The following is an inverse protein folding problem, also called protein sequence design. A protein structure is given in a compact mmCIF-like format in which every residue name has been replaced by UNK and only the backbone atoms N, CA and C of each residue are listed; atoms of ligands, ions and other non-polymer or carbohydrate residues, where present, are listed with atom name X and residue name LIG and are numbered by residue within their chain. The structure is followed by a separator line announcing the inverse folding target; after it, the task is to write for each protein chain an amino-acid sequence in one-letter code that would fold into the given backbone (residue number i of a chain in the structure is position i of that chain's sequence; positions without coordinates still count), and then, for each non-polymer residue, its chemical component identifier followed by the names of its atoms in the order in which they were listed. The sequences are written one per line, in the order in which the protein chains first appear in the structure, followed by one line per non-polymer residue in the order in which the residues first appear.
data_IF_036131347702
#
_entry.id   IF_036131347702
#
_cell.length_a   1.000
_cell.length_b   1.000
_cell.length_c   1.000
_cell.angle_alpha   90.00
_cell.angle_beta   90.00
_cell.angle_gamma   90.00
#
_symmetry.space_group_name_H-M   'P 1'
#
loop_
_entity.id
_entity.type
_entity.pdbx_description
1 polymer ?
#
# COMPACT_ATOMS: atom_id res chain seq x y z
N UNK A 1 -3.91 -17.55 -3.48
CA UNK A 1 -4.51 -17.98 -5.36
C UNK A 1 -4.13 -17.04 -6.64
N UNK A 2 -4.08 -15.21 -6.19
CA UNK A 2 -3.62 -14.74 -7.49
C UNK A 2 -2.17 -14.50 -7.76
N UNK A 3 -1.38 -14.65 -6.59
CA UNK A 3 -0.25 -14.72 -6.77
C UNK A 3 0.86 -16.12 -6.94
N UNK A 4 -0.18 -17.36 -6.94
CA UNK A 4 0.11 -19.13 -7.28
C UNK A 4 -0.37 -18.76 -9.12
N UNK A 5 -1.09 -18.08 -9.56
CA UNK A 5 -1.76 -18.21 -10.52
C UNK A 5 -0.53 -17.05 -11.96
N UNK A 6 0.13 -15.99 -11.06
CA UNK A 6 0.71 -15.59 -11.85
C UNK A 6 2.25 -16.18 -11.56
N UNK A 7 2.63 -17.02 -10.57
CA UNK A 7 3.53 -17.61 -10.64
C UNK A 7 3.83 -19.12 -11.14
N UNK A 8 2.50 -19.53 -12.04
CA UNK A 8 2.48 -20.47 -12.66
C UNK A 8 2.42 -19.84 -14.03
N UNK A 9 1.78 -19.28 -14.29
CA UNK A 9 2.02 -18.68 -15.58
C UNK A 9 3.31 -18.00 -16.08
N UNK A 10 4.46 -17.48 -15.34
CA UNK A 10 5.66 -16.97 -14.95
C UNK A 10 6.42 -18.45 -15.54
N UNK A 11 6.14 -19.39 -14.20
CA UNK A 11 6.64 -21.21 -14.62
C UNK A 11 6.65 -21.69 -16.38
N UNK A 12 5.10 -21.54 -16.79
CA UNK A 12 4.94 -22.09 -17.80
C UNK A 12 5.34 -21.31 -19.07
N UNK A 13 6.12 -20.10 -18.39
CA UNK A 13 6.58 -18.92 -19.51
C UNK A 13 8.13 -19.57 -19.57
N UNK A 14 8.82 -19.41 -18.93
CA UNK A 14 10.04 -20.50 -18.65
C UNK A 14 10.15 -21.54 -19.73
N UNK A 15 9.12 -22.47 -19.32
CA UNK A 15 9.11 -23.83 -19.70
C UNK A 15 8.41 -23.82 -21.22
N UNK A 16 8.33 -22.51 -21.82
CA UNK A 16 7.69 -22.46 -23.13
C UNK A 16 8.66 -22.06 -23.66
N UNK A 17 10.58 -22.00 -23.21
CA UNK A 17 11.20 -20.98 -23.70
C UNK A 17 10.84 -20.09 -24.24
N UNK A 18 10.07 -19.00 -24.00
CA UNK A 18 9.67 -17.52 -24.32
C UNK A 18 9.91 -16.43 -23.71
N UNK A 19 10.86 -15.75 -23.90
CA UNK A 19 11.61 -14.70 -23.31
C UNK A 19 10.24 -13.72 -22.84
N UNK A 20 9.47 -13.90 -22.27
CA UNK A 20 7.99 -13.19 -22.02
C UNK A 20 8.57 -12.09 -21.65
N UNK A 21 8.59 -10.41 -22.05
CA UNK A 21 8.37 -9.49 -21.19
C UNK A 21 7.77 -9.72 -20.23
N UNK A 22 8.35 -9.27 -19.06
CA UNK A 22 7.40 -9.39 -17.69
C UNK A 22 5.80 -8.82 -17.61
N UNK A 23 5.67 -7.63 -18.64
CA UNK A 23 4.45 -7.43 -18.59
C UNK A 23 3.45 -8.11 -19.51
N UNK A 24 3.85 -8.98 -20.47
CA UNK A 24 3.19 -9.94 -21.28
C UNK A 24 2.87 -10.87 -20.37
N UNK A 25 3.47 -11.41 -19.01
CA UNK A 25 2.99 -12.42 -18.39
C UNK A 25 1.86 -11.44 -17.43
N UNK A 26 2.44 -10.44 -16.93
CA UNK A 26 1.17 -10.15 -16.18
C UNK A 26 -0.21 -9.69 -17.34
N UNK A 27 -0.20 -9.31 -18.26
CA UNK A 27 -1.56 -9.26 -19.39
C UNK A 27 -1.52 -10.83 -19.10
N UNK A 28 -1.24 -11.98 -19.34
CA UNK A 28 -1.48 -13.31 -19.36
C UNK A 28 -2.29 -13.84 -18.39
N UNK A 29 -1.86 -13.34 -17.08
CA UNK A 29 -2.14 -13.94 -16.03
C UNK A 29 -3.69 -13.08 -15.48
N UNK A 30 -3.70 -11.61 -16.26
CA UNK A 30 -5.04 -11.19 -16.07
C UNK A 30 -5.83 -11.67 -16.56
N UNK A 31 -5.88 -11.83 -18.05
CA UNK A 31 -6.56 -12.51 -19.15
C UNK A 31 -7.48 -13.56 -18.15
N UNK A 32 -6.23 -14.56 -17.77
CA UNK A 32 -6.60 -15.89 -17.47
C UNK A 32 -7.96 -15.61 -15.83
N UNK A 33 -7.17 -14.76 -15.24
CA UNK A 33 -8.03 -14.09 -13.96
C UNK A 33 -9.47 -14.21 -14.19
N UNK A 34 -9.39 -13.26 -15.29
CA UNK A 34 -10.56 -12.11 -15.63
C UNK A 34 -11.54 -13.02 -16.40
N UNK A 35 -10.98 -14.26 -17.37
CA UNK A 35 -12.24 -15.34 -17.62
C UNK A 35 -12.39 -16.56 -16.84
N UNK A 36 -12.52 -16.28 -16.06
CA UNK A 36 -12.49 -17.23 -14.50
C UNK A 36 -13.82 -16.50 -13.93
N UNK A 37 -13.65 -15.04 -13.83
CA UNK A 37 -14.00 -14.16 -12.44
C UNK A 37 -13.44 -12.89 -13.13
N UNK A 38 -14.97 -12.32 -14.07
CA UNK A 38 -14.76 -10.89 -14.46
C UNK A 38 -15.01 -9.67 -13.86
N UNK A 39 -15.88 -10.22 -12.72
CA UNK A 39 -16.24 -9.57 -11.50
C UNK A 39 -14.51 -8.61 -10.35
N UNK A 40 -13.74 -9.68 -10.39
CA UNK A 40 -12.38 -9.69 -9.84
C UNK A 40 -11.82 -8.25 -10.36
N UNK A 41 -12.06 -7.94 -11.44
CA UNK A 41 -11.40 -6.78 -12.41
C UNK A 41 -11.61 -5.29 -11.16
N UNK A 42 -13.16 -5.21 -10.24
CA UNK A 42 -13.22 -4.43 -9.59
C UNK A 42 -13.18 -5.09 -8.24
N UNK A 43 -12.18 -5.54 -7.60
CA UNK A 43 -12.12 -6.07 -6.08
C UNK A 43 -10.49 -5.61 -5.68
N UNK A 44 -10.38 -4.59 -4.37
CA UNK A 44 -9.08 -4.09 -4.65
C UNK A 44 -7.86 -5.13 -4.46
N UNK A 45 -8.47 -6.32 -4.02
CA UNK A 45 -7.02 -7.21 -4.12
C UNK A 45 -6.46 -7.32 -5.49
N UNK A 46 -7.40 -7.34 -6.83
CA UNK A 46 -6.69 -7.59 -7.57
C UNK A 46 -5.95 -6.35 -8.34
N UNK A 47 -6.41 -5.08 -8.22
CA UNK A 47 -5.99 -3.75 -8.71
C UNK A 47 -4.57 -3.60 -7.62
N UNK A 48 -4.81 -3.95 -6.31
CA UNK A 48 -3.48 -3.72 -5.65
C UNK A 48 -2.46 -4.96 -6.28
N UNK A 49 -2.73 -5.89 -6.56
CA UNK A 49 -1.37 -7.09 -7.32
C UNK A 49 -1.05 -6.58 -8.11
N UNK A 50 -1.92 -6.28 -8.99
CA UNK A 50 -1.03 -6.18 -10.80
C UNK A 50 -1.11 -4.69 -10.66
N UNK A 51 -1.34 -3.42 -9.79
CA UNK A 51 -0.47 -2.69 -10.03
C UNK A 51 0.52 -2.10 -9.58
N UNK A 52 0.76 -2.86 -8.33
CA UNK A 52 2.19 -2.91 -7.84
C UNK A 52 3.19 -3.93 -8.88
N UNK A 53 2.99 -4.71 -9.03
CA UNK A 53 3.81 -5.70 -10.32
C UNK A 53 3.90 -4.83 -11.31
N UNK A 54 2.68 -4.40 -12.08
CA UNK A 54 3.45 -3.43 -13.06
C UNK A 54 4.61 -2.10 -12.86
N UNK A 55 3.88 -1.91 -11.69
CA UNK A 55 4.87 -0.46 -11.22
C UNK A 55 6.42 -0.78 -10.70
N UNK A 56 6.86 -2.17 -10.15
CA UNK A 56 7.93 -2.61 -10.01
C UNK A 56 8.61 -2.94 -11.29
N UNK A 57 8.17 -3.60 -12.12
CA UNK A 57 8.73 -4.04 -13.56
C UNK A 57 9.02 -3.04 -14.25
N UNK A 58 7.72 -2.09 -14.40
CA UNK A 58 8.19 -0.45 -15.30
C UNK A 58 9.61 0.01 -14.66
N UNK A 59 9.80 -0.14 -13.01
CA UNK A 59 10.81 0.68 -12.46
C UNK A 59 12.15 -0.36 -12.83
N UNK A 60 11.89 -1.51 -12.94
CA UNK A 60 13.25 -2.57 -13.15
C UNK A 60 13.50 -2.59 -14.89
N UNK A 61 12.76 -1.51 -15.55
CA UNK A 61 13.02 -1.26 -16.96
C UNK A 61 13.64 -0.06 -17.51
N UNK A 62 14.38 0.39 -16.33
CA UNK A 62 14.79 1.91 -16.93
C UNK A 62 16.21 2.22 -16.02
N UNK A 63 16.27 3.69 -15.88
CA UNK A 63 17.55 4.20 -14.96
C UNK A 63 17.25 4.16 -13.76
N UNK A 64 16.11 3.49 -13.11
CA UNK A 64 15.51 3.37 -11.87
C UNK A 64 15.79 1.85 -11.70
N UNK A 65 16.33 0.83 -12.70
CA UNK A 65 16.34 -0.08 -11.99
C UNK A 65 17.72 0.02 -10.85
N UNK A 66 17.24 -1.33 -10.04
CA UNK A 66 17.71 -1.73 -8.72
C UNK A 66 19.52 -1.43 -9.40
N UNK A 67 20.06 -2.18 -10.32
CA UNK A 67 21.35 -2.26 -10.99
C UNK A 67 21.88 -0.93 -10.97
N UNK A 68 20.97 0.11 -11.79
CA UNK A 68 21.57 1.54 -12.45
C UNK A 68 21.44 2.49 -10.80
N UNK A 69 20.34 2.28 -9.81
CA UNK A 69 20.31 3.18 -8.46
C UNK A 69 21.26 2.76 -8.05
N UNK A 70 21.97 0.92 -7.94
CA UNK A 70 23.27 0.95 -7.25
C UNK A 70 24.47 0.98 -7.52
N UNK A 71 24.90 1.55 -8.99
CA UNK A 71 25.64 1.74 -9.63
C UNK A 71 25.95 3.66 -9.17
N UNK A 72 24.93 4.03 -9.12
CA UNK A 72 24.97 5.44 -8.62
C UNK A 72 25.69 5.97 -7.59
N UNK A 73 24.46 5.07 -6.32
CA UNK A 73 24.74 4.78 -5.05
C UNK A 73 26.76 4.08 -4.75
N UNK A 74 26.72 3.93 -5.61
CA UNK A 74 28.28 3.04 -5.59
C UNK A 74 29.06 4.40 -5.42
N UNK A 75 28.93 5.21 -6.80
CA UNK A 75 29.78 6.25 -6.87
C UNK A 75 29.29 7.57 -6.44
N UNK A 76 28.94 7.45 -5.81
CA UNK A 76 28.18 8.60 -4.91
C UNK A 76 28.94 8.74 -3.23
N UNK A 77 29.23 6.66 -3.14
CA UNK A 77 29.79 6.56 -1.71
C UNK A 77 31.49 6.72 -1.79
N UNK A 78 31.99 6.35 -2.94
CA UNK A 78 33.20 6.19 -3.41
C UNK A 78 33.80 8.08 -3.19
N UNK A 79 32.99 9.10 -3.10
CA UNK A 79 33.31 10.51 -3.42
C UNK A 79 33.44 11.01 -2.15
N UNK A 80 32.87 10.48 -0.78
CA UNK A 80 32.94 10.93 0.72
C UNK A 80 33.49 9.78 1.49
N UNK A 81 33.91 8.10 0.83
CA UNK A 81 34.62 7.57 1.39
C UNK A 81 36.14 7.15 0.61
N UNK A 82 36.99 7.63 0.67
CA UNK A 82 38.28 7.88 0.39
C UNK A 82 38.12 5.60 -0.27
N UNK A 83 38.78 5.06 -0.85
CA UNK A 83 39.12 3.68 -0.92
C UNK A 83 40.25 3.06 -0.32
N UNK A 84 40.49 3.67 0.63
CA UNK A 84 41.60 3.01 1.88
C UNK A 84 40.90 3.33 3.19
N UNK A 85 39.74 3.42 3.15
CA UNK A 85 39.42 3.22 4.81
C UNK A 85 38.87 1.49 4.06
N UNK A 86 39.55 0.82 5.17
CA UNK A 86 39.12 -1.02 5.38
C UNK A 86 37.59 -0.60 5.52
N UNK A 87 36.74 -0.34 5.91
CA UNK A 87 35.54 -0.27 6.00
C UNK A 87 34.61 -1.07 5.07
N UNK A 88 34.97 -2.52 5.68
CA UNK A 88 33.83 -3.57 5.32
C UNK A 88 33.33 -3.60 3.65
N UNK A 89 34.12 -3.97 2.67
CA UNK A 89 32.97 -4.71 1.78
C UNK A 89 31.66 -5.36 2.25
N UNK A 90 31.51 -5.71 3.57
CA UNK A 90 30.21 -6.39 4.08
C UNK A 90 29.58 -5.28 4.42
N UNK A 91 29.77 -3.70 4.73
CA UNK A 91 28.93 -3.07 6.02
C UNK A 91 28.31 -2.28 4.42
N UNK A 92 29.10 -2.35 3.22
CA UNK A 92 27.84 -1.61 2.27
C UNK A 92 27.43 -2.50 1.57
N UNK A 93 27.58 -3.93 1.46
CA UNK A 93 26.78 -4.63 0.63
C UNK A 93 24.91 -4.58 1.50
N UNK A 94 25.09 -4.42 2.83
CA UNK A 94 24.11 -4.25 3.95
C UNK A 94 23.31 -3.26 4.08
N UNK A 95 23.72 -2.08 3.76
CA UNK A 95 23.46 -0.98 3.67
C UNK A 95 22.72 -0.90 1.92
N UNK A 96 23.69 -1.42 0.57
CA UNK A 96 22.85 -1.49 -0.41
C UNK A 96 21.31 -2.37 -0.04
N UNK A 97 21.47 -3.18 0.15
CA UNK A 97 20.11 -4.40 0.41
C UNK A 97 18.97 -3.59 1.22
N UNK A 98 19.96 -3.07 2.08
CA UNK A 98 18.14 -2.13 2.89
C UNK A 98 17.53 -0.88 1.73
N UNK A 99 18.76 -0.60 1.25
CA UNK A 99 17.79 0.81 0.30
C UNK A 99 17.55 0.00 -0.64
N UNK A 100 17.64 -0.34 -1.20
CA UNK A 100 17.02 -1.49 -2.46
C UNK A 100 15.44 -1.82 -1.38
N UNK A 101 15.60 -2.52 -0.89
CA UNK A 101 14.37 -2.97 0.21
C UNK A 101 13.56 -1.66 0.53
N UNK A 102 14.22 -1.13 0.92
CA UNK A 102 13.24 0.63 1.10
C UNK A 102 12.83 1.11 0.12
N UNK A 103 13.38 1.00 -1.07
CA UNK A 103 13.36 1.35 -2.49
C UNK A 103 11.87 0.79 -3.43
N UNK A 104 12.15 -0.38 -3.36
CA UNK A 104 10.82 -1.49 -3.75
C UNK A 104 9.70 -1.27 -2.65
N UNK A 105 9.84 -1.03 -1.42
CA UNK A 105 8.83 -1.42 -0.90
C UNK A 105 7.70 0.44 -0.47
N UNK A 106 8.92 1.46 -0.91
CA UNK A 106 8.35 2.64 -0.99
C UNK A 106 7.43 2.67 -2.67
N UNK A 107 8.01 2.07 -4.04
CA UNK A 107 7.38 1.72 -5.25
C UNK A 107 5.84 1.11 -4.74
N UNK A 108 6.37 0.19 -3.93
CA UNK A 108 4.65 -1.09 -3.76
C UNK A 108 3.63 -0.11 -2.69
N UNK A 109 4.01 0.76 -2.24
CA UNK A 109 3.07 1.46 -1.19
C UNK A 109 2.61 2.82 -2.08
N UNK A 110 3.43 3.32 -3.29
CA UNK A 110 3.17 4.33 -4.25
C UNK A 110 2.37 3.43 -5.14
N UNK A 111 2.39 2.17 -5.78
CA UNK A 111 1.21 1.75 -6.54
C UNK A 111 -0.13 1.31 -5.60
N UNK A 112 -0.34 0.92 -4.08
CA UNK A 112 -1.28 0.50 -3.69
C UNK A 112 -1.71 1.61 -3.06
N UNK A 113 -1.38 2.77 -2.39
CA UNK A 113 -1.78 3.90 -2.05
C UNK A 113 -2.81 4.51 -2.54
N UNK A 114 -3.17 4.98 -3.94
CA UNK A 114 -4.84 4.89 -4.42
C UNK A 114 -5.67 4.15 -3.89
N UNK A 115 -5.27 2.97 -4.31
CA UNK A 115 -6.52 1.79 -4.42
C UNK A 115 -7.04 1.78 -2.62
N UNK A 116 -5.67 1.79 -1.83
CA UNK A 116 -6.00 1.58 -0.38
C UNK A 116 -6.70 2.75 0.11
N UNK A 117 -6.28 4.13 -0.51
CA UNK A 117 -7.81 5.46 -0.74
C UNK A 117 -8.80 5.16 -0.60
N UNK A 118 -9.04 4.65 -1.70
CA UNK A 118 -10.65 3.89 -2.26
C UNK A 118 -11.34 3.40 -1.30
N UNK A 119 -11.01 1.96 -0.91
CA UNK A 119 -11.25 1.02 -0.82
C UNK A 119 -11.37 1.23 1.18
N UNK A 120 -10.51 1.44 1.25
CA UNK A 120 -10.01 1.15 2.97
C UNK A 120 -9.92 2.91 3.66
N UNK A 121 -10.09 3.97 2.85
CA UNK A 121 -10.01 5.47 3.64
C UNK A 121 -8.86 5.46 4.48
N UNK A 122 -7.41 4.92 3.73
CA UNK A 122 -6.37 4.74 4.71
C UNK A 122 -5.00 4.83 4.03
N UNK A 123 -4.39 5.74 3.91
CA UNK A 123 -2.94 5.23 3.85
C UNK A 123 -1.52 4.95 4.83
N UNK A 124 -0.32 4.24 4.64
CA UNK A 124 0.34 4.08 5.59
C UNK A 124 1.02 3.60 5.10
N UNK A 125 2.14 5.28 5.47
CA UNK A 125 3.40 5.07 5.44
C UNK A 125 4.56 4.00 5.89
N UNK A 126 3.96 3.78 7.04
CA UNK A 126 4.44 2.63 8.02
C UNK A 126 4.76 1.55 7.02
N UNK A 127 3.89 0.67 5.54
CA UNK A 127 4.06 -0.02 5.46
C UNK A 127 4.87 -0.08 4.65
N UNK A 128 5.71 0.85 4.37
CA UNK A 128 7.15 0.54 3.60
C UNK A 128 8.45 -0.08 4.88
N UNK A 129 8.06 0.13 6.43
CA UNK A 129 9.06 -0.14 7.19
C UNK A 129 8.98 -1.48 7.73
N UNK A 130 7.26 -1.86 7.41
CA UNK A 130 6.76 -3.12 7.59
C UNK A 130 7.35 -3.84 6.58
N UNK A 131 6.90 -3.59 5.58
CA UNK A 131 7.46 -4.80 4.29
C UNK A 131 8.75 -5.10 4.73
N UNK A 132 10.10 -4.09 4.93
CA UNK A 132 11.50 -4.54 5.02
C UNK A 132 11.93 -5.91 5.56
N UNK A 133 10.89 -6.03 6.75
CA UNK A 133 11.25 -7.29 7.15
C UNK A 133 9.93 -8.81 7.00
N UNK A 134 8.63 -8.47 6.57
CA UNK A 134 7.25 -8.40 6.49
C UNK A 134 7.35 -9.49 5.20
N UNK A 135 8.19 -9.14 4.05
CA UNK A 135 8.59 -9.64 2.95
C UNK A 135 8.86 -10.60 3.06
N UNK A 136 10.50 -10.86 3.47
CA UNK A 136 11.34 -11.81 3.34
C UNK A 136 10.82 -12.76 4.83
N UNK A 137 10.35 -12.41 5.60
CA UNK A 137 9.90 -13.55 6.74
C UNK A 137 8.44 -13.93 5.94
N UNK A 138 7.65 -13.25 5.28
CA UNK A 138 6.60 -13.99 4.72
C UNK A 138 7.16 -15.13 3.84
N UNK A 139 8.12 -14.64 2.94
CA UNK A 139 8.84 -15.29 1.88
C UNK A 139 9.04 -16.81 2.48
N UNK A 140 10.27 -17.02 3.49
CA UNK A 140 10.46 -17.69 4.35
C UNK A 140 8.69 -18.90 4.88
N UNK A 141 8.40 -18.13 5.94
CA UNK A 141 7.20 -19.01 5.97
C UNK A 141 6.25 -19.52 4.98
N UNK A 142 6.44 -18.85 3.88
CA UNK A 142 5.36 -19.68 2.77
C UNK A 142 6.44 -20.94 2.16
N UNK A 143 7.64 -20.49 1.92
CA UNK A 143 8.33 -21.94 1.19
C UNK A 143 8.38 -22.87 2.66
N UNK A 144 8.87 -22.60 3.64
CA UNK A 144 8.86 -23.71 4.57
C UNK A 144 7.56 -23.98 4.76
N UNK A 145 6.21 -23.75 4.87
CA UNK A 145 4.95 -24.04 5.11
C UNK A 145 4.59 -24.58 4.15
N UNK A 146 4.98 -24.24 3.24
CA UNK A 146 4.70 -25.45 1.69
C UNK A 146 5.24 -26.80 2.53
N UNK A 147 6.27 -26.74 2.29
CA UNK A 147 8.02 -27.98 2.08
C UNK A 147 7.08 -28.65 4.14
N UNK A 148 6.30 -27.89 4.90
CA UNK A 148 6.25 -29.15 6.44
C UNK A 148 5.21 -29.03 5.92
N UNK A 149 3.96 -28.71 5.21
CA UNK A 149 3.05 -29.21 5.09
C UNK A 149 2.69 -30.57 3.82
N UNK A 150 3.44 -30.35 3.07
CA UNK A 150 3.14 -31.22 1.67
C UNK A 150 4.29 -32.57 1.81
N UNK A 151 5.77 -32.54 3.14
CA UNK A 151 6.91 -33.17 2.80
C UNK A 151 7.09 -33.38 4.48
N UNK A 152 8.20 -32.31 5.07
CA UNK A 152 8.84 -32.72 5.87
C UNK A 152 8.29 -33.03 7.58
N UNK A 153 6.93 -31.96 7.50
CA UNK A 153 6.33 -32.20 8.38
C UNK A 153 6.08 -34.05 8.99
N UNK A 154 5.72 -34.57 8.44
CA UNK A 154 5.20 -36.02 8.51
C UNK A 154 6.66 -36.58 9.46
N UNK A 155 7.35 -36.21 9.85
CA UNK A 155 8.59 -36.84 9.66
C UNK A 155 9.27 -36.63 11.63
N UNK A 156 8.83 -37.37 12.34
CA UNK A 156 9.48 -37.16 13.54
C UNK A 156 10.52 -36.89 13.73
N UNK A 157 11.06 -35.45 14.57
CA UNK A 157 11.55 -34.65 14.95
C UNK A 157 12.33 -33.49 14.10
N UNK A 158 12.46 -34.04 12.92
CA UNK A 158 12.04 -33.19 11.68
C UNK A 158 11.11 -32.00 11.65
N UNK A 159 9.65 -32.54 11.47
CA UNK A 159 8.52 -32.25 11.76
C UNK A 159 8.15 -31.02 12.59
N UNK A 160 9.23 -31.21 14.01
CA UNK A 160 9.11 -30.34 15.27
C UNK A 160 10.09 -29.46 14.88
N UNK A 161 11.42 -29.57 14.36
CA UNK A 161 11.99 -28.27 14.54
C UNK A 161 11.32 -27.63 13.41
N UNK A 162 10.94 -27.92 12.10
CA UNK A 162 10.26 -27.12 11.48
C UNK A 162 9.29 -26.41 11.53
N UNK A 163 8.35 -27.00 12.21
CA UNK A 163 7.29 -26.50 13.06
C UNK A 163 8.09 -25.28 14.28
N UNK A 164 8.89 -25.37 14.97
CA UNK A 164 9.92 -24.63 15.90
C UNK A 164 10.18 -23.34 14.73
N UNK A 165 10.69 -23.38 13.84
CA UNK A 165 11.17 -22.35 12.89
C UNK A 165 10.67 -21.66 12.45
N UNK A 166 8.87 -22.28 12.02
CA UNK A 166 7.63 -21.79 11.69
C UNK A 166 6.88 -21.08 12.83
N UNK A 167 7.23 -21.08 13.86
CA UNK A 167 6.73 -20.35 14.66
C UNK A 167 7.63 -18.84 15.75
N UNK A 168 9.01 -19.57 15.31
CA UNK A 168 9.51 -18.48 15.18
C UNK A 168 9.54 -17.43 14.43
N UNK A 169 9.44 -17.64 13.36
CA UNK A 169 9.59 -16.53 12.19
C UNK A 169 8.13 -16.33 12.34
N UNK A 170 7.00 -16.56 12.53
CA UNK A 170 6.01 -15.93 12.76
C UNK A 170 5.63 -15.11 14.01
N UNK A 171 5.83 -15.29 14.87
CA UNK A 171 6.87 -14.45 15.92
C UNK A 171 7.44 -13.55 15.81
N UNK A 172 8.63 -13.73 14.87
CA UNK A 172 9.58 -12.55 14.84
C UNK A 172 8.28 -11.20 13.76
N UNK A 173 7.99 -11.82 12.93
CA UNK A 173 7.10 -11.58 12.32
C UNK A 173 5.66 -10.49 13.30
N UNK A 174 5.03 -10.96 13.82
CA UNK A 174 4.40 -10.15 14.61
C UNK A 174 4.81 -9.04 15.51
N UNK A 175 5.81 -9.49 16.31
CA UNK A 175 6.32 -8.34 17.15
C UNK A 175 6.89 -7.47 15.92
N UNK A 176 7.52 -7.58 14.85
CA UNK A 176 8.24 -6.98 13.89
C UNK A 176 6.75 -6.01 13.76
N UNK A 177 5.45 -6.15 13.29
CA UNK A 177 4.30 -5.68 12.65
C UNK A 177 3.62 -4.96 13.87
N UNK A 178 3.82 -5.55 14.80
CA UNK A 178 3.08 -4.69 15.99
C UNK A 178 3.87 -3.55 16.33
N UNK A 179 5.66 -3.56 15.99
CA UNK A 179 6.43 -2.45 17.00
C UNK A 179 6.49 -1.50 15.68
N UNK A 180 6.04 -1.67 14.40
CA UNK A 180 6.00 -0.70 13.20
C UNK A 180 4.74 -0.25 13.54
N UNK A 181 3.92 -1.14 13.72
CA UNK A 181 2.40 -0.21 14.09
C UNK A 181 2.17 0.74 15.11
N UNK A 182 2.70 0.58 16.27
CA UNK A 182 3.04 1.07 17.76
C UNK A 182 3.85 2.58 17.14
N UNK A 183 4.58 3.13 16.42
CA UNK A 183 4.81 4.53 15.74
C UNK A 183 3.41 5.25 15.83
N UNK A 184 3.92 6.41 16.33
CA UNK A 184 3.17 7.53 16.13
C UNK A 184 2.88 8.10 14.68
N UNK A 185 1.43 8.50 14.60
CA UNK A 185 1.26 9.03 13.05
C UNK A 185 1.35 8.30 11.98
N UNK A 186 0.72 6.60 12.33
CA UNK A 186 0.94 5.61 11.00
C UNK A 186 -0.20 5.70 9.98
N UNK A 187 -1.51 5.99 10.27
CA UNK A 187 -2.53 5.76 9.68
C UNK A 187 -2.91 7.11 9.03
N UNK A 188 -2.64 7.51 8.06
CA UNK A 188 -3.55 8.86 7.71
C UNK A 188 -4.77 7.99 7.10
N UNK A 189 -5.86 9.17 7.49
CA UNK A 189 -7.35 8.33 7.18
C UNK A 189 -7.71 9.42 6.31
N UNK A 190 -7.74 8.73 5.05
CA UNK A 190 -7.58 9.55 3.53
C UNK A 190 -9.05 9.74 3.36
N UNK A 191 -9.78 10.77 2.90
CA UNK A 191 -10.62 11.11 2.15
C UNK A 191 -10.83 10.12 0.93
N UNK A 192 -12.21 9.36 0.21
CA UNK A 192 -12.03 9.00 -0.73
C UNK A 192 -12.05 9.93 -1.59
N UNK A 193 -11.19 9.72 -2.61
CA UNK A 193 -10.88 11.17 -3.66
C UNK A 193 -11.52 11.15 -4.64
N UNK A 194 -12.10 12.54 -4.54
CA UNK A 194 -12.52 12.66 -5.97
C UNK A 194 -12.18 12.30 -7.66
N UNK A 195 -13.40 12.42 -8.52
CA UNK A 195 -12.93 12.49 -10.09
C UNK A 195 -11.07 13.07 -10.41
N UNK A 196 -11.34 14.35 -9.96
CA UNK A 196 -9.95 15.05 -9.86
C UNK A 196 -9.08 14.39 -9.36
N UNK A 197 -8.62 14.00 -8.02
CA UNK A 197 -7.85 13.26 -7.58
C UNK A 197 -7.20 11.78 -7.82
N UNK A 198 -8.43 11.20 -8.62
CA UNK A 198 -8.15 9.93 -8.99
C UNK A 198 -7.36 10.32 -10.49
N UNK A 199 -7.51 11.45 -11.15
CA UNK A 199 -6.82 11.68 -12.19
C UNK A 199 -5.43 12.66 -12.34
N UNK A 200 -5.05 12.97 -10.73
CA UNK A 200 -4.11 13.68 -10.74
C UNK A 200 -2.99 12.14 -10.25
N UNK A 201 -3.47 11.13 -9.43
CA UNK A 201 -2.94 9.87 -9.06
C UNK A 201 -2.75 8.94 -9.87
N UNK A 202 -3.76 8.91 -10.65
CA UNK A 202 -3.18 7.86 -12.32
C UNK A 202 -2.03 8.76 -13.09
N UNK A 203 -2.43 9.74 -12.88
CA UNK A 203 -1.04 10.94 -14.27
C UNK A 203 0.31 10.73 -13.44
N UNK A 204 0.25 10.58 -11.58
CA UNK A 204 1.21 10.62 -11.03
C UNK A 204 2.13 9.24 -12.05
N UNK A 205 1.82 8.52 -11.47
CA UNK A 205 2.27 6.99 -12.20
C UNK A 205 3.01 6.97 -13.81
N UNK A 206 2.42 7.47 -14.40
CA UNK A 206 3.24 7.58 -15.99
C UNK A 206 4.71 8.73 -15.73
N UNK A 207 4.32 9.83 -14.67
CA UNK A 207 5.47 10.64 -14.59
C UNK A 207 6.47 10.04 -14.21
N UNK A 208 6.05 9.18 -12.95
CA UNK A 208 7.35 8.40 -12.01
C UNK A 208 8.04 7.18 -12.51
N UNK A 209 7.43 6.86 -13.91
CA UNK A 209 7.72 5.43 -14.55
C UNK A 209 8.59 5.75 -15.88
N UNK A 210 7.86 7.28 -16.37
CA UNK A 210 8.81 7.14 -18.05
C UNK A 210 9.84 7.74 -17.90
N UNK A 211 11.34 7.31 -18.41
CA UNK A 211 12.45 7.70 -17.65
C UNK A 211 12.90 9.03 -17.96
N UNK A 212 13.74 9.33 -16.75
CA UNK A 212 14.16 10.69 -16.50
C UNK A 212 15.27 10.67 -17.07
N UNK A 213 15.35 10.33 -18.37
CA UNK A 213 16.97 10.48 -18.85
C UNK A 213 17.33 11.94 -18.98
N UNK A 214 18.21 12.59 -18.69
CA UNK A 214 18.75 14.03 -18.79
C UNK A 214 18.20 14.18 -19.89
N UNK A 215 17.53 14.90 -20.21
CA UNK A 215 16.16 15.82 -20.91
C UNK A 215 16.83 17.05 -20.47
N UNK A 216 17.20 18.11 -21.64
CA UNK A 216 17.40 19.56 -21.73
C UNK A 216 16.86 20.37 -20.03
N UNK A 217 17.79 20.88 -19.37
CA UNK A 217 16.75 21.22 -17.89
C UNK A 217 15.50 21.79 -17.53
N UNK A 218 15.21 22.48 -19.21
CA UNK A 218 13.74 22.77 -19.39
C UNK A 218 12.70 21.68 -18.78
N UNK A 219 13.06 20.39 -19.70
CA UNK A 219 11.94 19.06 -19.53
C UNK A 219 12.18 18.78 -18.16
N UNK A 220 13.30 18.50 -17.37
CA UNK A 220 13.24 18.59 -15.92
C UNK A 220 11.86 19.13 -15.32
N UNK A 221 12.26 20.53 -15.24
CA UNK A 221 11.73 21.42 -14.83
C UNK A 221 10.37 20.89 -14.93
N UNK A 222 9.64 20.50 -15.82
CA UNK A 222 8.47 20.57 -16.28
C UNK A 222 7.92 19.63 -15.71
N UNK A 223 8.44 18.45 -15.83
CA UNK A 223 7.92 17.00 -15.26
C UNK A 223 7.64 17.59 -13.67
N UNK A 224 9.03 17.78 -13.05
CA UNK A 224 8.90 18.14 -11.93
C UNK A 224 7.63 18.95 -10.76
N UNK A 225 7.59 19.85 -12.06
CA UNK A 225 6.37 21.27 -12.04
C UNK A 225 5.22 20.40 -12.17
N UNK A 226 4.92 19.08 -13.22
CA UNK A 226 3.92 18.86 -13.15
C UNK A 226 3.39 17.48 -12.11
N UNK A 227 4.60 17.09 -11.89
CA UNK A 227 4.53 15.99 -9.97
C UNK A 227 3.34 17.24 -8.94
N UNK A 228 4.70 17.95 -8.91
CA UNK A 228 4.12 18.60 -7.81
C UNK A 228 2.88 19.33 -7.96
N UNK A 229 2.48 20.00 -9.11
CA UNK A 229 0.78 20.16 -9.36
C UNK A 229 0.13 19.06 -9.76
N UNK A 230 0.24 17.92 -9.97
CA UNK A 230 -0.50 16.88 -9.47
C UNK A 230 -0.78 16.47 -8.20
N UNK A 231 0.69 16.52 -7.31
CA UNK A 231 0.55 15.93 -5.69
C UNK A 231 -0.51 17.25 -5.06
N UNK A 232 0.33 18.96 -5.52
CA UNK A 232 -0.61 19.61 -5.41
C UNK A 232 -2.51 19.45 -5.01
N UNK A 233 -3.06 18.71 -6.78
CA UNK A 233 -4.47 18.92 -6.79
C UNK A 233 -4.75 17.60 -6.08
N UNK A 234 -4.15 16.85 -5.51
CA UNK A 234 -4.58 15.78 -4.81
C UNK A 234 -4.85 16.44 -3.27
N UNK A 235 -3.97 17.05 -2.64
CA UNK A 235 -4.26 17.93 -1.67
C UNK A 235 -5.63 19.33 -1.16
N UNK A 236 -5.55 19.33 -2.81
CA UNK A 236 -6.23 20.97 -3.03
C UNK A 236 -7.51 20.80 -1.93
N UNK A 237 -8.71 19.95 -2.22
CA UNK A 237 -9.83 19.68 -1.18
C UNK A 237 -9.49 19.76 0.37
N UNK A 238 -8.36 19.68 0.80
CA UNK A 238 -7.87 19.93 2.38
C UNK A 238 -8.15 21.40 2.51
N UNK A 239 -8.50 21.74 1.53
CA UNK A 239 -8.73 23.45 1.61
C UNK A 239 -9.52 24.00 1.29
N UNK A 240 -10.38 23.69 0.59
CA UNK A 240 -11.48 23.65 0.16
C UNK A 240 -12.85 24.01 1.13
N UNK A 241 -13.51 24.52 1.69
CA UNK A 241 -14.52 24.48 2.52
C UNK A 241 -15.59 25.32 2.13
N UNK A 242 -16.93 23.95 2.58
CA UNK A 242 -18.36 24.66 1.51
C UNK A 242 -18.77 25.55 2.39
N UNK A 243 -19.56 26.49 1.68
CA UNK A 243 -19.94 27.50 1.50
C UNK A 243 -21.35 27.37 1.95
N UNK A 244 -22.35 26.09 2.12
CA UNK A 244 -23.21 25.51 2.39
C UNK A 244 -23.73 24.91 3.49
N UNK A 245 -24.20 24.64 4.43
CA UNK A 245 -24.64 23.82 5.21
C UNK A 245 -24.90 22.30 4.45
N UNK A 246 -24.76 21.25 5.33
CA UNK A 246 -25.34 20.35 4.54
C UNK A 246 -25.43 19.64 6.42
N UNK A 247 -26.33 18.43 5.61
CA UNK A 247 -26.92 17.82 6.77
C UNK A 247 -27.02 16.50 6.15
N UNK A 248 -26.25 15.41 6.77
CA UNK A 248 -26.20 13.66 6.02
C UNK A 248 -26.98 13.04 7.19
N UNK A 249 -27.81 12.47 7.06
CA UNK A 249 -28.94 11.25 7.84
C UNK A 249 -27.61 9.94 7.39
N UNK A 250 -27.66 9.39 8.15
CA UNK A 250 -26.64 7.85 7.73
C UNK A 250 -27.47 6.85 8.18
N UNK A 251 -27.93 5.70 7.29
CA UNK A 251 -28.82 4.66 6.89
C UNK A 251 -28.00 3.82 7.88
N UNK A 252 -27.87 3.92 9.12
CA UNK A 252 -27.07 2.66 9.43
C UNK A 252 -28.11 1.37 10.53
N UNK A 253 -28.83 1.28 9.86
CA UNK A 253 -30.07 0.17 10.42
C UNK A 253 -30.85 0.50 11.69
N UNK A 254 -30.71 0.06 12.67
CA UNK A 254 -31.21 0.45 14.04
C UNK A 254 -30.29 1.35 14.78
N UNK A 255 -31.35 2.95 15.25
CA UNK A 255 -30.53 3.94 15.78
C UNK A 255 -30.54 4.80 14.45
N UNK A 256 -29.80 6.50 15.26
CA UNK A 256 -30.03 7.56 14.82
C UNK A 256 -28.24 7.60 14.50
N UNK A 257 -28.06 8.58 13.27
CA UNK A 257 -26.72 9.30 13.51
C UNK A 257 -26.68 10.11 12.14
N UNK A 258 -26.19 11.62 12.78
CA UNK A 258 -27.08 12.43 11.76
C UNK A 258 -25.41 13.29 11.99
N UNK A 259 -24.79 13.63 10.23
CA UNK A 259 -23.92 15.00 10.79
C UNK A 259 -24.54 16.19 9.58
N UNK A 260 -23.90 17.13 10.81
CA UNK A 260 -24.20 18.60 10.27
C UNK A 260 -22.94 19.23 9.62
N UNK A 261 -22.48 19.47 8.65
CA UNK A 261 -20.84 20.16 8.21
C UNK A 261 -21.82 21.70 7.91
N UNK A 262 -20.92 22.35 8.82
CA UNK A 262 -21.16 23.72 8.95
C UNK A 262 -20.62 24.78 7.54
N UNK A 263 -21.29 26.03 7.37
CA UNK A 263 -20.83 26.87 5.92
C UNK A 263 -19.52 27.13 6.80
N UNK A 264 -17.82 27.03 6.83
CA UNK A 264 -16.90 27.15 7.20
C UNK A 264 -16.02 25.70 7.61
N UNK A 265 -16.54 24.53 7.74
CA UNK A 265 -16.05 23.34 7.59
C UNK A 265 -15.85 22.61 8.72
N UNK A 266 -16.50 23.23 9.60
CA UNK A 266 -16.43 22.48 11.26
C UNK A 266 -18.11 21.55 10.73
N UNK A 267 -17.85 20.28 11.94
CA UNK A 267 -19.06 19.32 11.89
C UNK A 267 -19.14 18.60 13.48
N UNK A 268 -20.15 18.92 13.30
CA UNK A 268 -21.30 18.26 14.59
C UNK A 268 -21.88 17.00 14.20
N UNK A 269 -21.35 15.85 14.93
CA UNK A 269 -22.10 14.74 14.52
C UNK A 269 -23.48 14.49 16.16
N UNK A 270 -24.39 14.34 15.52
CA UNK A 270 -25.84 14.01 16.69
C UNK A 270 -26.38 12.35 16.09
N UNK A 271 -25.53 11.82 17.02
CA UNK A 271 -25.76 10.17 17.66
C UNK A 271 -25.16 9.50 16.72
N UNK A 272 -24.45 7.73 17.41
CA UNK A 272 -23.42 7.24 16.84
C UNK A 272 -23.67 6.32 16.14
N UNK A 273 -25.48 5.88 16.23
CA UNK A 273 -25.82 4.65 16.01
C UNK A 273 -25.15 3.46 17.19
N UNK A 274 -25.73 2.25 17.04
CA UNK A 274 -25.17 0.60 17.28
C UNK A 274 -23.43 0.57 17.35
N UNK A 275 -23.56 0.15 18.58
CA UNK A 275 -21.73 -0.57 18.46
C UNK A 275 -21.22 -1.67 17.40
N UNK A 276 -19.94 -1.50 17.32
CA UNK A 276 -19.61 -2.23 15.81
C UNK A 276 -19.33 -3.59 15.98
N UNK A 277 -20.05 -4.25 14.97
CA UNK A 277 -20.13 -5.74 14.19
C UNK A 277 -19.48 -5.20 13.18
N UNK A 278 -17.96 -4.84 13.10
CA UNK A 278 -17.10 -5.12 11.56
C UNK A 278 -15.80 -5.79 11.77
N UNK A 279 -15.68 -6.44 11.24
CA UNK A 279 -14.05 -7.67 10.52
C UNK A 279 -13.08 -6.89 10.56
N UNK A 280 -13.38 -5.60 10.16
CA UNK A 280 -12.33 -4.69 9.65
C UNK A 280 -11.92 -3.33 11.08
N UNK A 281 -12.41 -3.84 12.45
CA UNK A 281 -12.27 -3.02 13.10
C UNK A 281 -12.83 -1.23 12.65
N UNK A 282 -13.61 -0.94 11.63
CA UNK A 282 -13.82 0.54 11.52
C UNK A 282 -15.62 0.37 11.72
N UNK A 283 -16.55 0.86 12.17
CA UNK A 283 -18.00 1.08 11.85
C UNK A 283 -18.07 1.61 10.61
N UNK A 284 -19.55 0.96 10.15
CA UNK A 284 -20.06 2.03 9.00
C UNK A 284 -20.32 3.23 9.38
N UNK A 285 -20.44 4.15 9.81
CA UNK A 285 -20.63 5.23 10.44
C UNK A 285 -19.39 5.90 9.97
N UNK A 286 -17.73 5.75 10.98
CA UNK A 286 -16.52 5.96 10.74
C UNK A 286 -16.25 5.98 9.04
N UNK A 287 -16.52 4.84 8.68
CA UNK A 287 -16.52 4.79 6.76
C UNK A 287 -17.09 6.19 6.21
N UNK A 288 -18.52 6.38 6.83
CA UNK A 288 -19.50 7.13 5.96
C UNK A 288 -18.77 8.53 5.87
N UNK A 289 -18.54 8.62 7.53
CA UNK A 289 -17.80 10.18 7.54
C UNK A 289 -16.29 9.94 6.98
N UNK A 290 -15.95 9.08 6.91
CA UNK A 290 -14.76 9.43 5.76
C UNK A 290 -15.05 9.23 4.53
N UNK A 291 -15.81 8.99 3.95
CA UNK A 291 -16.12 9.06 2.28
C UNK A 291 -16.36 10.68 2.24
N UNK A 292 -17.34 11.40 3.63
CA UNK A 292 -17.37 12.43 3.20
C UNK A 292 -16.42 13.54 3.77
N UNK A 293 -15.38 13.56 3.73
CA UNK A 293 -14.45 14.15 4.16
C UNK A 293 -14.42 14.73 5.38
N UNK A 294 -14.56 14.13 6.47
CA UNK A 294 -14.39 14.40 8.09
C UNK A 294 -13.28 13.59 8.62
N UNK A 295 -12.63 14.48 8.61
CA UNK A 295 -11.41 14.53 9.68
C UNK A 295 -11.80 14.53 11.25
N UNK A 296 -12.42 15.67 11.37
CA UNK A 296 -12.88 16.48 12.70
C UNK A 296 -14.17 16.03 12.89
N UNK A 297 -14.44 16.18 13.89
CA UNK A 297 -15.76 16.66 14.84
C UNK A 297 -15.71 17.92 16.30
N UNK A 298 -16.25 18.71 15.77
CA UNK A 298 -15.96 19.80 16.96
C UNK A 298 -16.82 19.96 18.09
N UNK A 299 -18.15 18.76 17.85
CA UNK A 299 -18.94 18.10 18.64
C UNK A 299 -19.57 16.60 18.15
N UNK A 300 -20.13 16.44 19.18
CA UNK A 300 -20.67 14.64 19.63
C UNK A 300 -22.05 15.18 20.16
N UNK A 301 -23.09 15.23 19.98
CA UNK A 301 -24.55 15.40 20.47
C UNK A 301 -25.53 14.11 20.50
N UNK A 302 -25.12 13.68 21.64
CA UNK A 302 -25.72 12.16 21.76
C UNK A 302 -27.37 12.72 22.53
N UNK A 303 -28.45 11.99 21.83
CA UNK A 303 -29.58 12.47 22.12
C UNK A 303 -30.08 11.96 23.50
N UNK A 304 -29.90 11.05 24.19
CA UNK A 304 -29.84 9.84 24.68
C UNK A 304 -28.85 8.80 24.49
N UNK A 305 -28.46 8.12 26.40
CA UNK A 305 -27.26 6.72 26.46
C UNK A 305 -27.43 5.94 25.98
N UNK A 306 -28.82 5.31 24.91
CA UNK A 306 -29.09 3.90 24.56
C UNK A 306 -27.86 3.60 23.88
N UNK A 307 -27.64 2.01 23.90
CA UNK A 307 -26.78 1.79 23.12
C UNK A 307 -26.51 1.68 21.48
N UNK A 308 -27.91 2.18 20.87
CA UNK A 308 -28.39 2.64 19.67
C UNK A 308 -27.84 4.22 19.13
N UNK A 309 -27.88 4.70 20.22
CA UNK A 309 -27.80 6.54 19.79
C UNK A 309 -26.11 6.57 20.37
N UNK A 310 -25.30 5.74 21.46
CA UNK A 310 -24.08 5.78 21.94
C UNK A 310 -22.86 5.10 21.95
N UNK A 311 -23.21 4.27 20.90
CA UNK A 311 -22.50 2.77 21.04
C UNK A 311 -21.70 2.83 19.77
N UNK A 312 -21.64 3.78 18.50
CA UNK A 312 -20.72 3.74 17.45
C UNK A 312 -19.66 4.75 17.69
#
# INVERSE_FOLDING_TARGET
MRATLMGITAMLGIWLDRQGDGLNFLAGAGLVILSIDPTELFQAGFLMSFMTVALLLAANHGEWSIISWRMRFDKYLQKWIPPTFPVFSGTVHVVERLMGGLWISFLATLAVAPISALYFHSISWKGIFANLAAVPLAEILTVFGILVAFGIGWIPGIGWVAAQILSWTSWLLICWVEWVASWPFGFHRVYSPDLVQWVALAGIFPVLVYPWRPLRSGRFKARLALLLLLLAATWWPCFTTSKTMKVHFFDIGQGDACLIEFPGGENLLVDTGPPLESSDGTSPLVKALLELGVHRLEGVVLSHPEQDHAGG
#
